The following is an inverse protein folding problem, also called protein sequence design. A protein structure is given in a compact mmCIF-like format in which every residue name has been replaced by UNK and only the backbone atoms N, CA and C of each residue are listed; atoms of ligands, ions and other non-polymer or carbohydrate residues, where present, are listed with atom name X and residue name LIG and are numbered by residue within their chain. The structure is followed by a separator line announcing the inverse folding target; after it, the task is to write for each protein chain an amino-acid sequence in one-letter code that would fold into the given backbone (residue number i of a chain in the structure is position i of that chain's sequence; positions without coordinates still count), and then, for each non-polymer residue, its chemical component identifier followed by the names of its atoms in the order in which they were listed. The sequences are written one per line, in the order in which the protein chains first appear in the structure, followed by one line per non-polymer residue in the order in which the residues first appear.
data_IF_646109360898
#
_entry.id   IF_646109360898
#
_cell.length_a   1.000
_cell.length_b   1.000
_cell.length_c   1.000
_cell.angle_alpha   90.00
_cell.angle_beta   90.00
_cell.angle_gamma   90.00
#
_symmetry.space_group_name_H-M   'P 1'
#
loop_
_entity.id
_entity.type
_entity.pdbx_description
1 polymer ?
#
# COMPACT_ATOMS: atom_id res chain seq x y z
N UNK A 1 21.22 -39.12 -14.96
CA UNK A 1 19.99 -38.88 -14.71
C UNK A 1 19.37 -39.53 -13.17
N UNK A 2 20.01 -38.95 -12.33
CA UNK A 2 19.69 -39.13 -10.73
C UNK A 2 18.13 -38.73 -10.37
N UNK A 3 17.49 -40.19 -10.22
CA UNK A 3 16.05 -39.78 -9.43
C UNK A 3 15.68 -39.60 -8.69
N UNK A 4 15.32 -38.54 -7.86
CA UNK A 4 15.51 -38.01 -6.54
C UNK A 4 14.58 -38.47 -6.09
N UNK A 5 14.94 -39.53 -4.87
CA UNK A 5 13.78 -40.29 -4.09
C UNK A 5 12.98 -38.89 -3.41
N UNK A 6 11.55 -39.68 -3.13
CA UNK A 6 11.08 -37.99 -2.22
C UNK A 6 11.87 -38.77 -0.51
N UNK A 7 11.79 -37.61 0.01
CA UNK A 7 12.04 -37.78 1.65
C UNK A 7 10.89 -38.48 2.14
N UNK A 8 11.33 -40.05 2.84
CA UNK A 8 10.58 -40.41 3.46
C UNK A 8 9.25 -39.95 5.08
N UNK A 9 8.04 -40.24 4.54
CA UNK A 9 6.79 -39.53 5.40
C UNK A 9 7.24 -39.87 6.96
N UNK A 10 7.13 -39.05 7.45
CA UNK A 10 7.42 -38.45 8.69
C UNK A 10 6.14 -39.16 9.41
N UNK A 11 5.62 -40.39 10.23
CA UNK A 11 5.10 -40.47 10.46
C UNK A 11 4.42 -40.03 11.82
N UNK A 12 3.66 -38.93 12.19
CA UNK A 12 3.27 -38.11 13.10
C UNK A 12 2.55 -39.42 14.34
N UNK A 13 3.17 -39.21 15.42
CA UNK A 13 3.07 -40.45 16.43
C UNK A 13 1.51 -40.68 16.98
N UNK A 14 0.92 -41.81 16.86
CA UNK A 14 -0.34 -41.82 16.90
C UNK A 14 -1.03 -41.70 18.50
N UNK A 15 -1.52 -40.41 18.34
CA UNK A 15 -2.09 -39.72 19.22
C UNK A 15 -2.30 -37.88 19.15
N UNK A 16 -1.57 -37.58 18.03
CA UNK A 16 -1.57 -36.06 17.68
C UNK A 16 -2.30 -35.96 17.05
N UNK A 17 -2.75 -36.56 16.27
CA UNK A 17 -4.16 -36.48 15.48
C UNK A 17 -5.51 -36.13 16.58
N UNK A 18 -5.49 -36.73 17.69
CA UNK A 18 -6.97 -37.00 18.80
C UNK A 18 -6.76 -35.53 19.15
N UNK A 19 -5.67 -35.13 20.14
CA UNK A 19 -5.31 -34.01 20.03
C UNK A 19 -5.73 -32.47 19.44
N UNK A 20 -5.21 -32.68 18.46
CA UNK A 20 -5.41 -31.25 17.22
C UNK A 20 -6.94 -31.41 17.18
N UNK A 21 -7.99 -32.67 16.63
CA UNK A 21 -9.32 -32.44 16.55
C UNK A 21 -10.07 -32.30 17.56
N UNK A 22 -9.26 -32.67 19.08
CA UNK A 22 -10.25 -31.69 19.69
C UNK A 22 -9.91 -30.40 20.52
N UNK A 23 -9.17 -29.93 19.84
CA UNK A 23 -8.88 -28.37 19.99
C UNK A 23 -10.11 -27.39 19.01
N UNK A 24 -9.96 -28.24 17.33
CA UNK A 24 -10.42 -27.64 17.08
C UNK A 24 -11.83 -27.29 16.77
N UNK A 25 -12.23 -28.45 17.99
CA UNK A 25 -13.59 -28.62 18.28
C UNK A 25 -14.06 -27.43 19.20
N UNK A 26 -13.07 -27.72 20.36
CA UNK A 26 -13.16 -27.06 21.55
C UNK A 26 -13.45 -25.08 20.63
N UNK A 27 -12.28 -25.05 20.10
CA UNK A 27 -12.56 -23.50 18.96
C UNK A 27 -13.56 -23.37 18.34
N UNK A 28 -14.51 -24.05 18.07
CA UNK A 28 -15.70 -23.82 17.10
C UNK A 28 -16.65 -23.91 18.02
N UNK A 29 -16.84 -24.20 19.30
CA UNK A 29 -18.10 -24.82 20.38
C UNK A 29 -17.80 -23.50 21.21
N UNK A 30 -16.91 -23.03 21.34
CA UNK A 30 -16.46 -21.45 22.16
C UNK A 30 -17.37 -19.94 21.97
N UNK A 31 -17.51 -20.13 20.14
CA UNK A 31 -17.82 -18.84 19.20
C UNK A 31 -19.37 -18.68 19.66
N UNK A 32 -20.14 -19.29 19.73
CA UNK A 32 -21.32 -18.85 20.07
C UNK A 32 -22.00 -18.39 21.45
N UNK A 33 -21.05 -17.46 22.08
CA UNK A 33 -21.51 -17.26 24.26
C UNK A 33 -21.99 -15.77 23.73
N UNK A 34 -23.07 -15.69 23.71
CA UNK A 34 -23.29 -14.09 24.59
C UNK A 34 -24.00 -13.30 23.46
N UNK A 35 -24.91 -12.78 22.73
CA UNK A 35 -25.77 -11.64 22.16
C UNK A 35 -27.12 -11.52 23.44
N UNK A 36 -27.02 -11.36 24.18
CA UNK A 36 -27.73 -11.05 25.38
C UNK A 36 -28.52 -10.30 24.76
N UNK A 37 -30.22 -10.19 24.82
CA UNK A 37 -30.74 -9.25 24.60
C UNK A 37 -31.32 -8.20 25.20
N UNK A 38 -30.41 -7.15 24.87
CA UNK A 38 -31.40 -5.39 25.92
C UNK A 38 -32.44 -5.05 26.51
N UNK A 39 -33.22 -4.97 27.22
CA UNK A 39 -34.43 -4.47 27.30
C UNK A 39 -35.09 -3.12 26.66
N UNK A 40 -36.04 -3.34 25.99
CA UNK A 40 -36.88 -2.58 25.86
C UNK A 40 -37.58 -1.18 26.70
N UNK A 41 -36.95 -0.87 27.79
CA UNK A 41 -37.81 0.14 28.51
C UNK A 41 -36.72 1.23 29.02
N UNK A 42 -36.19 2.30 28.29
CA UNK A 42 -35.57 3.16 29.00
C UNK A 42 -36.04 4.39 27.62
N UNK A 43 -37.57 4.24 27.54
CA UNK A 43 -38.14 5.87 26.60
C UNK A 43 -38.56 6.94 28.05
N UNK A 44 -38.34 7.80 28.19
CA UNK A 44 -38.77 9.23 28.84
C UNK A 44 -37.88 9.76 29.54
N UNK A 45 -37.67 11.26 29.00
CA UNK A 45 -36.99 12.08 29.81
C UNK A 45 -35.97 12.45 29.53
N UNK A 46 -35.31 13.46 29.44
CA UNK A 46 -35.21 14.67 29.83
C UNK A 46 -35.02 16.49 28.77
N UNK A 47 -35.45 17.35 28.51
CA UNK A 47 -35.69 17.86 27.53
C UNK A 47 -34.62 19.39 27.99
N UNK A 48 -34.06 20.02 26.96
CA UNK A 48 -33.76 21.19 26.86
C UNK A 48 -32.31 21.44 28.18
N UNK A 49 -30.77 21.54 27.07
CA UNK A 49 -29.77 22.12 26.81
C UNK A 49 -29.32 21.88 25.64
N UNK A 50 -29.29 22.46 24.96
CA UNK A 50 -27.94 22.31 23.31
C UNK A 50 -28.15 23.46 23.16
N UNK A 51 -27.55 24.85 23.75
CA UNK A 51 -27.19 26.49 22.81
C UNK A 51 -26.33 26.89 23.23
N UNK A 52 -25.69 25.80 23.84
CA UNK A 52 -23.88 26.27 24.94
C UNK A 52 -22.65 25.75 24.68
N UNK A 53 -22.86 24.70 23.71
CA UNK A 53 -21.70 23.48 23.56
C UNK A 53 -20.97 23.92 22.11
N UNK A 54 -21.01 24.74 21.30
CA UNK A 54 -21.28 25.08 20.17
C UNK A 54 -20.12 25.79 19.91
N UNK A 55 -19.56 26.84 21.12
CA UNK A 55 -18.24 27.83 21.36
C UNK A 55 -17.26 27.33 21.60
N UNK A 56 -17.25 25.98 22.18
CA UNK A 56 -16.00 25.40 22.85
C UNK A 56 -15.33 24.82 21.99
N UNK A 57 -15.98 23.85 21.00
CA UNK A 57 -15.45 22.85 19.87
C UNK A 57 -14.64 23.87 19.06
N UNK A 58 -15.30 25.12 18.91
CA UNK A 58 -14.49 25.43 17.61
C UNK A 58 -13.11 26.18 17.90
N UNK A 59 -12.68 26.56 19.79
CA UNK A 59 -11.77 26.81 20.48
C UNK A 59 -10.14 25.70 20.03
N UNK A 60 -11.12 24.68 20.52
CA UNK A 60 -10.22 23.43 20.37
C UNK A 60 -9.55 23.24 19.16
N UNK A 61 -10.37 23.26 18.75
CA UNK A 61 -9.98 22.97 16.72
C UNK A 61 -9.43 24.23 16.18
N UNK A 62 -9.47 25.34 17.10
CA UNK A 62 -8.51 26.61 16.20
C UNK A 62 -7.27 26.65 16.67
N UNK A 63 -6.94 26.12 17.97
CA UNK A 63 -5.43 26.07 18.26
C UNK A 63 -4.53 25.10 17.92
N UNK A 64 -4.82 24.11 17.39
CA UNK A 64 -4.37 23.30 16.76
C UNK A 64 -4.01 23.67 15.33
N UNK A 65 -4.37 24.55 14.62
CA UNK A 65 -3.72 24.83 13.36
C UNK A 65 -3.54 25.72 13.28
N UNK A 66 -2.98 26.43 14.31
CA UNK A 66 -1.93 28.00 14.36
C UNK A 66 -0.64 27.50 14.39
N UNK A 67 0.11 26.26 14.53
CA UNK A 67 1.42 26.21 14.26
C UNK A 67 2.36 25.41 13.71
N UNK A 68 1.72 25.51 12.24
CA UNK A 68 2.67 24.84 11.38
C UNK A 68 2.51 25.60 10.15
N UNK A 69 2.32 26.63 9.95
CA UNK A 69 2.98 27.43 8.50
C UNK A 69 4.27 27.40 9.31
N UNK A 70 4.63 26.62 9.21
CA UNK A 70 6.47 26.84 8.63
C UNK A 70 6.41 26.26 7.25
N UNK A 71 6.93 27.75 6.40
CA UNK A 71 7.15 27.63 4.94
C UNK A 71 8.02 26.31 4.99
N UNK A 72 7.28 25.55 4.47
CA UNK A 72 7.77 23.98 3.74
C UNK A 72 8.95 24.31 2.74
N UNK A 73 9.92 24.67 3.06
CA UNK A 73 11.15 25.31 2.23
C UNK A 73 11.21 24.05 1.59
N UNK A 74 11.64 24.40 -0.13
CA UNK A 74 11.21 23.10 -1.26
C UNK A 74 12.42 21.71 -0.31
N UNK A 75 12.06 20.99 0.13
CA UNK A 75 12.47 20.08 0.41
C UNK A 75 13.99 19.51 -0.38
N UNK A 76 14.92 20.04 0.08
CA UNK A 76 16.41 20.04 -0.34
C UNK A 76 16.55 18.35 -0.51
N UNK A 77 16.42 17.62 -0.60
CA UNK A 77 16.76 16.12 -2.10
C UNK A 77 17.80 15.64 -1.06
N UNK A 78 17.74 16.04 -0.03
CA UNK A 78 18.70 14.80 0.56
C UNK A 78 17.89 13.41 1.03
N UNK A 79 18.62 12.35 0.42
CA UNK A 79 18.24 11.04 0.80
C UNK A 79 18.06 10.15 2.19
N UNK A 80 17.29 10.71 2.95
CA UNK A 80 17.53 10.20 4.24
C UNK A 80 17.26 8.71 4.13
N UNK A 81 18.85 8.42 5.01
CA UNK A 81 18.79 6.86 5.00
C UNK A 81 18.14 5.92 4.77
N UNK A 82 18.19 5.38 3.93
CA UNK A 82 17.40 4.19 4.10
C UNK A 82 17.61 3.20 4.80
N UNK A 83 16.39 2.94 5.80
CA UNK A 83 16.01 1.74 6.72
C UNK A 83 16.72 0.41 5.96
N UNK A 84 17.35 -0.03 6.87
CA UNK A 84 17.04 -1.79 6.20
C UNK A 84 15.71 -2.58 5.75
N UNK A 85 15.16 -3.27 4.60
CA UNK A 85 14.31 -3.95 4.17
C UNK A 85 14.21 -5.23 5.11
N UNK A 86 12.93 -5.61 5.83
CA UNK A 86 12.83 -6.60 6.36
C UNK A 86 13.30 -8.03 5.60
N UNK A 87 14.04 -8.98 6.18
CA UNK A 87 14.12 -10.22 5.30
C UNK A 87 14.63 -10.53 4.40
N UNK A 88 15.71 -9.76 3.85
CA UNK A 88 17.06 -9.14 2.81
C UNK A 88 18.23 -8.63 2.94
N UNK A 89 18.60 -9.05 2.80
CA UNK A 89 20.38 -8.93 2.84
C UNK A 89 20.78 -6.89 1.56
N UNK A 90 21.41 -6.49 2.03
CA UNK A 90 21.78 -5.70 1.06
C UNK A 90 22.08 -6.32 -0.11
N UNK A 91 22.67 -7.23 -0.32
CA UNK A 91 23.20 -8.19 -1.58
C UNK A 91 22.04 -8.27 -2.34
N UNK A 92 21.39 -8.92 -1.99
CA UNK A 92 20.36 -9.49 -2.14
C UNK A 92 19.03 -8.23 -2.69
N UNK A 93 19.15 -7.29 -2.20
CA UNK A 93 18.18 -5.94 -2.52
C UNK A 93 19.00 -5.81 -3.65
N UNK A 94 20.59 -5.61 -3.79
CA UNK A 94 21.43 -5.01 -5.28
C UNK A 94 21.07 -6.16 -6.65
N UNK A 95 20.90 -6.95 -5.76
CA UNK A 95 20.75 -8.37 -7.27
C UNK A 95 19.28 -8.51 -7.72
N UNK A 96 17.97 -8.17 -7.07
CA UNK A 96 16.58 -7.69 -7.28
C UNK A 96 16.84 -6.27 -7.84
N UNK A 97 17.41 -5.48 -7.66
CA UNK A 97 17.52 -4.14 -8.43
C UNK A 97 17.91 -4.34 -9.77
N UNK A 98 19.20 -4.84 -9.72
CA UNK A 98 19.70 -5.15 -11.00
C UNK A 98 18.87 -5.84 -11.87
N UNK A 99 18.37 -6.86 -11.45
CA UNK A 99 17.59 -7.64 -12.26
C UNK A 99 16.66 -7.20 -12.97
N UNK A 100 15.48 -5.58 -11.97
CA UNK A 100 14.53 -5.09 -12.23
C UNK A 100 14.91 -4.05 -13.06
N UNK A 101 16.32 -3.30 -13.01
CA UNK A 101 16.66 -2.47 -14.11
C UNK A 101 17.26 -3.31 -15.60
N UNK A 102 17.49 -4.16 -15.45
CA UNK A 102 17.87 -4.87 -17.00
C UNK A 102 16.47 -5.23 -17.45
N UNK A 103 15.67 -5.79 -16.88
CA UNK A 103 14.02 -6.07 -17.27
C UNK A 103 13.04 -4.47 -17.89
N UNK A 104 13.48 -3.76 -17.46
CA UNK A 104 12.76 -2.12 -17.38
C UNK A 104 14.08 -1.73 -18.88
N UNK A 105 14.99 -1.86 -19.26
CA UNK A 105 15.79 -1.56 -20.42
C UNK A 105 15.47 -2.29 -21.20
N UNK A 106 15.28 -3.66 -21.28
CA UNK A 106 14.55 -4.49 -22.02
C UNK A 106 12.97 -4.28 -22.79
N UNK A 107 12.10 -3.81 -21.85
CA UNK A 107 10.29 -3.55 -21.97
C UNK A 107 10.63 -2.62 -23.07
N UNK A 108 11.77 -2.06 -23.54
CA UNK A 108 11.33 -0.54 -24.15
C UNK A 108 11.57 -1.55 -26.07
N UNK A 109 11.86 -2.44 -26.22
CA UNK A 109 12.43 -2.85 -27.53
C UNK A 109 11.47 -3.72 -27.89
N UNK A 110 10.64 -4.22 -26.92
CA UNK A 110 9.92 -5.55 -28.17
C UNK A 110 8.00 -5.70 -26.90
N UNK A 111 7.51 -4.66 -28.29
CA UNK A 111 6.28 -4.61 -28.67
C UNK A 111 6.02 -5.38 -29.94
N UNK A 112 5.24 -6.72 -29.96
CA UNK A 112 4.89 -7.14 -31.03
C UNK A 112 3.74 -6.72 -31.91
N UNK A 113 3.01 -6.09 -30.92
CA UNK A 113 1.99 -5.37 -31.30
C UNK A 113 1.77 -4.40 -31.87
N UNK A 114 3.33 -3.42 -32.18
CA UNK A 114 3.11 -2.10 -32.82
C UNK A 114 2.74 -1.41 -32.08
N UNK A 115 2.04 -1.46 -30.97
CA UNK A 115 1.90 -0.50 -30.18
C UNK A 115 2.93 0.04 -29.90
N UNK A 116 3.25 1.40 -30.14
CA UNK A 116 4.37 2.23 -29.71
C UNK A 116 4.28 3.07 -28.00
N UNK A 117 4.62 1.69 -27.26
CA UNK A 117 5.09 1.73 -25.92
C UNK A 117 6.67 2.70 -26.27
N UNK A 118 6.43 4.53 -25.45
CA UNK A 118 7.51 4.91 -25.09
C UNK A 118 8.71 4.41 -24.77
N UNK A 119 9.80 4.10 -24.98
CA UNK A 119 10.71 3.38 -24.37
C UNK A 119 10.85 3.32 -22.44
N UNK A 120 10.36 2.84 -21.80
CA UNK A 120 10.70 3.12 -20.50
C UNK A 120 11.67 4.57 -19.66
N UNK A 121 12.60 3.88 -20.64
CA UNK A 121 13.66 4.65 -19.77
C UNK A 121 13.78 6.49 -20.41
N UNK A 122 12.80 6.62 -21.51
CA UNK A 122 12.51 7.89 -21.37
C UNK A 122 11.70 8.92 -20.84
N UNK A 123 11.04 7.99 -20.34
CA UNK A 123 9.65 8.51 -19.30
C UNK A 123 10.66 8.94 -17.87
N UNK A 124 11.49 8.11 -17.26
CA UNK A 124 12.09 7.82 -15.87
C UNK A 124 13.75 7.54 -15.94
N UNK A 125 14.39 8.54 -14.90
CA UNK A 125 15.62 8.23 -14.52
C UNK A 125 16.05 6.57 -14.37
N UNK A 126 15.83 5.50 -14.61
CA UNK A 126 16.38 4.30 -14.22
C UNK A 126 17.39 3.89 -13.78
N UNK A 127 18.31 4.88 -13.63
CA UNK A 127 19.81 4.58 -12.82
C UNK A 127 19.57 5.33 -11.86
N UNK A 128 18.67 5.72 -11.66
CA UNK A 128 18.35 6.80 -10.13
C UNK A 128 17.45 6.43 -9.15
N UNK A 129 16.96 4.92 -9.74
CA UNK A 129 15.99 4.02 -9.21
C UNK A 129 16.55 3.31 -7.74
N UNK A 130 16.08 3.27 -6.68
CA UNK A 130 16.30 2.59 -5.93
C UNK A 130 15.29 1.83 -5.36
N UNK A 131 15.63 0.67 -4.37
CA UNK A 131 14.44 0.28 -4.05
C UNK A 131 14.26 0.50 -2.52
N UNK A 132 12.80 0.99 -1.88
CA UNK A 132 12.09 1.60 -1.04
C UNK A 132 11.69 0.34 -0.14
N UNK A 133 11.22 -0.60 -0.82
CA UNK A 133 10.56 -2.01 0.03
C UNK A 133 11.01 -3.26 -0.92
N UNK A 134 10.50 -4.13 -0.11
CA UNK A 134 10.20 -5.68 -0.67
C UNK A 134 10.04 -6.88 0.20
N UNK A 135 9.15 -7.33 -0.62
CA UNK A 135 8.54 -8.39 0.26
C UNK A 135 8.63 -9.76 -0.65
N UNK A 136 8.57 -11.04 0.21
CA UNK A 136 8.98 -12.03 -0.09
C UNK A 136 7.87 -13.22 0.36
N UNK A 137 6.80 -13.44 -0.09
CA UNK A 137 6.19 -14.62 0.70
C UNK A 137 5.23 -15.40 -0.72
N UNK A 138 4.42 -16.57 -0.11
CA UNK A 138 3.73 -17.14 -1.16
C UNK A 138 3.34 -16.93 -2.30
N UNK A 139 3.34 -16.11 -2.78
CA UNK A 139 3.52 -15.41 -4.11
C UNK A 139 3.99 -14.96 -5.02
N UNK A 140 5.43 -14.46 -4.46
CA UNK A 140 6.29 -14.33 -5.13
C UNK A 140 7.57 -13.04 -4.10
N UNK A 141 8.35 -12.49 -5.05
CA UNK A 141 9.08 -11.19 -4.47
C UNK A 141 8.77 -9.89 -5.07
N UNK A 142 8.17 -9.06 -4.76
CA UNK A 142 7.75 -8.15 -5.12
C UNK A 142 9.08 -6.85 -4.46
N UNK A 143 9.48 -6.06 -5.61
CA UNK A 143 9.88 -4.65 -4.93
C UNK A 143 9.55 -3.06 -5.40
N UNK A 144 9.20 -2.75 -4.24
CA UNK A 144 8.76 -1.03 -5.24
C UNK A 144 10.65 -0.22 -5.01
N UNK A 145 10.59 0.24 -6.67
CA UNK A 145 11.61 1.88 -6.84
C UNK A 145 11.22 2.91 -6.87
N UNK A 146 11.93 3.62 -6.28
CA UNK A 146 11.47 4.98 -6.81
C UNK A 146 12.34 5.91 -6.76
N UNK A 147 12.71 7.02 -8.20
CA UNK A 147 13.46 8.33 -8.02
C UNK A 147 12.90 9.61 -8.18
N UNK A 148 13.37 10.76 -8.11
CA UNK A 148 12.89 12.01 -7.98
C UNK A 148 12.05 12.12 -8.80
N UNK A 149 11.82 11.46 -9.55
CA UNK A 149 10.95 11.59 -11.09
C UNK A 149 10.09 10.60 -11.78
N UNK A 150 10.30 9.53 -10.63
CA UNK A 150 9.86 8.29 -11.31
C UNK A 150 9.58 7.08 -10.41
N UNK A 151 8.72 6.05 -10.54
CA UNK A 151 8.74 4.43 -9.92
C UNK A 151 8.64 3.39 -10.88
N UNK A 152 8.82 2.36 -10.27
CA UNK A 152 8.92 1.20 -10.78
C UNK A 152 8.58 0.20 -9.87
N UNK A 153 7.77 -1.13 -10.15
CA UNK A 153 7.72 -2.36 -9.39
C UNK A 153 8.14 -3.58 -10.33
N UNK A 154 8.82 -4.14 -10.23
CA UNK A 154 8.93 -5.45 -10.48
C UNK A 154 8.81 -7.00 -9.98
N UNK A 155 8.09 -7.72 -10.29
CA UNK A 155 7.46 -8.85 -9.46
C UNK A 155 8.35 -9.93 -10.05
N UNK A 156 8.43 -11.41 -9.20
CA UNK A 156 8.81 -12.88 -9.54
C UNK A 156 7.96 -13.42 -9.21
N UNK A 157 7.07 -14.54 -10.19
CA UNK A 157 6.66 -15.41 -9.70
C UNK A 157 7.32 -16.43 -8.92
N UNK A 158 7.27 -17.29 -7.75
CA UNK A 158 7.95 -18.23 -7.18
C UNK A 158 8.93 -18.44 -6.37
N UNK A 159 10.03 -19.24 -6.01
CA UNK A 159 11.12 -18.99 -4.96
C UNK A 159 12.30 -18.54 -6.34
N UNK A 160 12.74 -17.42 -6.33
CA UNK A 160 13.94 -16.80 -6.53
C UNK A 160 14.84 -17.41 -7.72
N UNK A 161 14.27 -18.37 -8.52
CA UNK A 161 15.05 -18.66 -9.61
C UNK A 161 14.60 -18.34 -11.39
N UNK A 162 13.55 -17.58 -11.30
CA UNK A 162 13.63 -16.56 -12.50
C UNK A 162 14.30 -15.58 -12.66
N UNK A 163 15.11 -15.64 -13.47
CA UNK A 163 16.28 -14.72 -13.60
C UNK A 163 15.79 -13.38 -14.04
N UNK A 164 14.33 -13.35 -14.56
CA UNK A 164 13.87 -11.94 -14.68
C UNK A 164 12.31 -11.78 -14.28
N UNK A 165 11.58 -10.68 -14.13
CA UNK A 165 10.45 -10.37 -13.59
C UNK A 165 9.64 -10.85 -14.28
N UNK A 166 8.30 -11.60 -13.79
CA UNK A 166 7.50 -11.99 -14.69
C UNK A 166 5.98 -10.85 -14.59
N UNK A 167 5.62 -10.34 -14.17
CA UNK A 167 5.63 -8.51 -14.32
C UNK A 167 6.46 -7.13 -13.93
N UNK A 168 6.36 -6.20 -14.71
CA UNK A 168 7.40 -5.14 -14.82
C UNK A 168 6.42 -4.21 -15.02
N UNK A 169 6.00 -3.13 -13.62
CA UNK A 169 5.37 -1.71 -14.15
C UNK A 169 6.19 -0.84 -13.58
N UNK A 170 6.28 0.38 -14.42
CA UNK A 170 6.89 1.47 -14.61
C UNK A 170 5.30 2.44 -14.67
N UNK A 171 5.72 3.49 -13.99
CA UNK A 171 5.11 4.77 -13.90
C UNK A 171 5.80 6.29 -14.09
N UNK A 172 5.96 7.31 -15.04
CA UNK A 172 6.34 8.05 -14.89
C UNK A 172 5.45 8.76 -13.61
N UNK A 173 5.65 9.63 -13.23
CA UNK A 173 4.77 11.01 -12.26
C UNK A 173 4.07 11.69 -12.89
N UNK A 174 3.59 11.68 -14.37
CA UNK A 174 3.33 12.44 -15.54
C UNK A 174 2.33 13.71 -14.93
N UNK A 175 1.30 12.93 -14.25
CA UNK A 175 1.03 14.18 -13.43
C UNK A 175 0.43 14.07 -11.96
N UNK A 176 1.50 13.94 -11.27
CA UNK A 176 1.89 13.12 -10.43
C UNK A 176 3.09 13.63 -9.26
N UNK A 177 3.77 14.43 -9.36
CA UNK A 177 5.21 14.78 -8.59
C UNK A 177 5.64 13.87 -7.27
N UNK A 178 6.37 12.86 -7.32
CA UNK A 178 6.61 11.87 -6.27
C UNK A 178 6.66 12.10 -5.06
N UNK A 179 7.18 13.58 -4.71
CA UNK A 179 7.12 14.56 -3.45
C UNK A 179 5.60 14.64 -2.76
N UNK A 180 4.81 14.38 -3.47
CA UNK A 180 3.31 14.81 -3.10
C UNK A 180 2.26 12.96 -3.00
N UNK A 181 1.38 13.29 -2.16
CA UNK A 181 0.53 12.16 -2.03
C UNK A 181 -1.12 12.53 -2.23
N UNK A 182 -1.46 11.57 -2.55
CA UNK A 182 -3.13 12.22 -2.81
C UNK A 182 -3.95 12.63 -1.15
N UNK A 183 -3.51 12.55 -0.25
CA UNK A 183 -3.64 12.23 0.59
C UNK A 183 -3.13 11.19 2.17
N UNK A 184 -3.98 10.21 2.45
CA UNK A 184 -3.17 9.62 3.77
C UNK A 184 -2.22 8.64 2.67
N UNK A 185 -2.48 8.29 1.92
CA UNK A 185 -1.42 7.40 0.99
C UNK A 185 -1.68 7.23 -0.53
N UNK A 186 -0.63 6.95 -1.12
CA UNK A 186 -0.93 6.59 -2.32
C UNK A 186 -1.22 4.78 -3.05
N UNK A 187 -2.05 4.93 -4.44
CA UNK A 187 -1.66 3.41 -4.67
C UNK A 187 -0.49 3.50 -5.84
N UNK A 188 0.62 3.01 -5.98
CA UNK A 188 1.19 3.32 -7.03
C UNK A 188 1.51 2.32 -7.89
N UNK A 189 1.59 0.94 -7.43
CA UNK A 189 1.42 -0.36 -7.81
C UNK A 189 0.26 -1.66 -7.61
N UNK A 190 -0.52 -1.96 -8.65
CA UNK A 190 -1.24 -2.56 -8.41
C UNK A 190 -1.22 -4.20 -9.59
N UNK A 191 -1.14 -5.38 -8.92
CA UNK A 191 -0.90 -6.72 -9.31
C UNK A 191 -1.99 -7.35 -8.96
N UNK A 192 -3.10 -8.42 -10.30
CA UNK A 192 -3.58 -8.94 -9.73
C UNK A 192 -4.11 -10.18 -10.34
N UNK A 193 -4.66 -11.56 -9.91
CA UNK A 193 -5.07 -12.69 -10.24
C UNK A 193 -6.51 -13.10 -9.53
N UNK A 194 -7.16 -14.45 -9.98
CA UNK A 194 -8.25 -14.92 -9.39
C UNK A 194 -7.81 -14.89 -7.92
N UNK A 195 -7.03 -15.17 -7.80
CA UNK A 195 -6.58 -15.56 -6.63
C UNK A 195 -6.13 -14.84 -5.28
N UNK A 196 -5.00 -13.71 -5.40
CA UNK A 196 -4.69 -12.79 -5.03
C UNK A 196 -4.20 -11.88 -5.60
N UNK A 197 -4.38 -9.99 -4.93
CA UNK A 197 -3.66 -9.15 -5.12
C UNK A 197 -2.60 -8.48 -4.70
N UNK A 198 -1.76 -7.80 -4.96
CA UNK A 198 -0.60 -7.25 -4.19
C UNK A 198 -1.11 -5.56 -4.43
N UNK A 199 -0.81 -4.63 -3.86
CA UNK A 199 -0.47 -3.53 -4.04
C UNK A 199 0.41 -2.60 -3.43
N UNK A 200 1.23 -1.81 -3.77
CA UNK A 200 2.14 -1.05 -3.38
C UNK A 200 1.90 0.36 -3.36
N UNK A 201 2.45 1.55 -2.58
CA UNK A 201 2.97 2.51 -2.53
C UNK A 201 3.46 3.56 -1.63
N UNK A 202 3.30 4.73 -1.26
CA UNK A 202 3.59 5.78 -0.82
C UNK A 202 2.74 6.24 0.27
N UNK A 203 3.25 6.12 1.86
CA UNK A 203 2.61 6.88 2.95
C UNK A 203 3.41 8.05 3.87
N UNK A 204 2.73 9.15 4.18
CA UNK A 204 3.21 10.11 4.68
C UNK A 204 4.29 9.77 6.21
N UNK A 205 5.06 10.79 6.63
CA UNK A 205 6.00 9.97 8.02
C UNK A 205 4.58 10.01 8.84
N UNK A 206 5.02 8.68 9.71
CA UNK A 206 4.48 8.70 10.99
C UNK A 206 3.45 7.64 10.81
N UNK A 207 3.15 7.08 9.89
CA UNK A 207 2.11 5.97 9.31
C UNK A 207 3.31 4.60 9.56
N UNK A 208 2.73 3.69 10.29
CA UNK A 208 3.19 2.05 10.46
C UNK A 208 3.08 1.33 9.79
N UNK A 209 1.65 1.17 10.14
CA UNK A 209 0.64 0.36 9.02
C UNK A 209 -0.31 0.67 8.48
N UNK A 210 -0.43 -0.32 7.33
CA UNK A 210 -1.77 -0.29 6.19
C UNK A 210 -2.30 -1.53 6.43
N UNK A 211 -3.86 -1.25 6.29
CA UNK A 211 -5.10 -2.25 5.59
C UNK A 211 -5.76 -1.63 3.90
N UNK A 212 -5.21 -2.72 3.30
CA UNK A 212 -5.59 -2.67 2.00
C UNK A 212 -6.80 -3.15 1.92
N UNK A 213 -7.79 -2.86 1.41
CA UNK A 213 -9.23 -3.24 0.86
C UNK A 213 -9.30 -3.38 -0.78
N UNK A 214 -9.85 -4.49 -1.13
CA UNK A 214 -9.87 -4.75 -2.72
C UNK A 214 -10.87 -5.66 -2.80
N UNK A 215 -12.25 -4.73 -2.67
CA UNK A 215 -13.37 -5.78 -3.37
C UNK A 215 -14.02 -6.83 -1.70
N UNK A 216 -13.71 -6.25 -0.56
CA UNK A 216 -14.09 -6.14 0.21
C UNK A 216 -12.87 -7.63 0.90
N UNK A 217 -12.12 -7.80 0.04
CA UNK A 217 -10.94 -8.69 0.59
C UNK A 217 -9.94 -7.85 1.14
N UNK A 218 -9.49 -7.79 2.14
CA UNK A 218 -8.43 -6.81 2.84
C UNK A 218 -7.16 -7.67 3.52
N UNK A 219 -6.07 -7.08 2.82
CA UNK A 219 -4.32 -7.21 3.52
C UNK A 219 -4.12 -6.09 4.39
N UNK A 220 -2.69 -6.60 5.10
CA UNK A 220 -2.30 -5.72 6.14
C UNK A 220 -0.54 -5.19 5.65
N UNK A 221 -0.36 -4.14 6.18
CA UNK A 221 1.25 -4.21 5.72
C UNK A 221 1.75 -3.59 6.60
N UNK A 222 3.11 -3.96 7.01
CA UNK A 222 4.11 -3.07 7.45
C UNK A 222 5.06 -1.65 6.82
N UNK A 223 5.09 -0.55 7.00
CA UNK A 223 5.57 0.22 6.15
C UNK A 223 7.10 0.35 6.68
N UNK A 224 7.57 0.58 5.57
CA UNK A 224 9.34 0.37 5.20
C UNK A 224 9.65 1.47 4.27
N UNK A 225 10.31 3.03 5.13
CA UNK A 225 11.22 3.63 3.97
C UNK A 225 9.76 4.73 3.58
N UNK A 226 8.82 4.78 4.28
CA UNK A 226 7.94 5.49 3.88
C UNK A 226 6.80 5.02 2.73
N UNK A 227 6.97 3.92 2.58
CA UNK A 227 6.15 3.08 1.61
C UNK A 227 5.53 1.73 1.63
N UNK A 228 4.94 0.69 1.47
CA UNK A 228 4.16 -0.52 1.86
C UNK A 228 3.87 -1.64 0.69
N UNK A 229 4.12 -2.54 0.63
CA UNK A 229 3.22 -3.69 0.39
C UNK A 229 2.42 -4.83 0.21
N UNK A 230 1.05 -4.47 0.52
CA UNK A 230 0.06 -5.47 0.71
C UNK A 230 -0.29 -6.81 -0.19
N UNK A 231 -0.16 -7.64 0.32
CA UNK A 231 -0.84 -9.07 -0.07
C UNK A 231 -2.40 -9.03 0.11
N UNK A 232 -3.52 -9.59 -1.08
CA UNK A 232 -4.55 -9.90 -0.30
C UNK A 232 -4.99 -11.03 -1.14
N UNK A 233 -5.48 -11.75 -0.39
CA UNK A 233 -5.74 -13.17 -0.80
C UNK A 233 -7.72 -12.95 -1.66
N UNK A 234 -7.42 -13.35 -2.49
CA UNK A 234 -9.00 -13.33 -3.24
C UNK A 234 -9.44 -14.55 -3.26
N UNK A 235 -11.24 -14.74 -3.21
CA UNK A 235 -11.94 -16.09 -3.29
C UNK A 235 -12.58 -15.67 -4.50
N UNK A 236 -11.98 -15.61 -5.55
CA UNK A 236 -12.85 -15.49 -6.86
C UNK A 236 -11.67 -14.26 -7.96
N UNK A 237 -12.31 -14.36 -9.01
CA UNK A 237 -12.50 -13.30 -9.85
C UNK A 237 -13.17 -11.68 -9.07
N UNK A 238 -12.72 -10.84 -9.28
CA UNK A 238 -13.60 -9.33 -8.93
C UNK A 238 -14.45 -9.36 -9.96
N UNK A 239 -15.82 -9.19 -9.51
CA UNK A 239 -16.58 -8.79 -10.61
C UNK A 239 -17.03 -7.51 -10.26
N UNK A 240 -16.43 -6.58 -11.49
CA UNK A 240 -16.98 -5.32 -11.66
C UNK A 240 -15.16 -4.16 -11.61
N UNK A 241 -15.75 -3.03 -11.57
CA UNK A 241 -14.58 -2.23 -11.14
C UNK A 241 -14.37 -2.05 -10.12
N UNK A 242 -12.86 -2.49 -9.65
CA UNK A 242 -12.20 -2.43 -8.46
C UNK A 242 -11.91 -1.64 -7.41
N UNK A 243 -13.20 -1.28 -6.65
CA UNK A 243 -12.75 -0.39 -5.11
C UNK A 243 -11.61 -0.89 -4.08
N UNK A 244 -10.56 0.22 -4.48
CA UNK A 244 -9.36 0.32 -3.38
C UNK A 244 -9.56 1.29 -2.21
N UNK A 245 -9.62 0.69 -1.30
CA UNK A 245 -9.55 1.44 -0.21
C UNK A 245 -8.50 1.37 0.95
N UNK A 246 -7.53 2.11 0.74
CA UNK A 246 -6.59 2.24 1.84
C UNK A 246 -6.28 3.16 3.47
N UNK A 247 -6.68 2.41 4.56
CA UNK A 247 -6.38 2.97 5.62
C UNK A 247 -5.20 2.91 6.26
N UNK A 248 -4.35 3.95 6.72
CA UNK A 248 -3.27 3.96 7.32
C UNK A 248 -3.18 4.38 9.18
N UNK A 249 -2.45 3.64 9.46
CA UNK A 249 -2.53 3.40 11.15
C UNK A 249 -1.09 4.27 11.67
N UNK A 250 -0.83 4.94 12.85
CA UNK A 250 0.31 5.44 13.46
C UNK A 250 0.76 4.16 14.25
N UNK A 251 1.56 4.47 15.40
CA UNK A 251 2.12 3.31 15.95
C UNK A 251 1.59 2.79 17.48
N UNK A 252 0.18 4.01 17.57
CA UNK A 252 -0.19 3.91 18.65
C UNK A 252 -1.74 2.74 18.29
N UNK A 253 -1.54 2.62 16.71
CA UNK A 253 -2.55 1.38 15.89
C UNK A 253 -3.81 2.43 16.17
N UNK A 254 -3.50 4.05 16.25
CA UNK A 254 -4.62 4.70 16.09
C UNK A 254 -4.68 5.04 14.37
N UNK A 255 -6.24 4.99 13.78
CA UNK A 255 -6.48 5.40 12.37
C UNK A 255 -6.05 7.00 11.95
N UNK A 256 -5.06 7.51 11.29
CA UNK A 256 -4.28 8.61 11.00
C UNK A 256 -4.69 8.93 9.50
N UNK A 257 -5.35 8.28 8.54
CA UNK A 257 -6.46 8.81 7.55
C UNK A 257 -7.03 7.11 6.90
N UNK A 258 -7.48 7.85 5.48
CA UNK A 258 -7.91 6.75 4.50
C UNK A 258 -7.67 7.18 3.34
N UNK A 259 -7.06 6.50 2.24
CA UNK A 259 -7.40 6.66 0.70
C UNK A 259 -8.53 6.02 0.02
N UNK A 260 -9.28 6.75 -0.30
CA UNK A 260 -10.18 6.01 -1.77
C UNK A 260 -9.98 6.07 -2.99
N UNK A 261 -9.63 5.54 -4.03
CA UNK A 261 -9.32 5.83 -5.56
C UNK A 261 -10.25 6.42 -6.17
N UNK A 262 -10.50 8.04 -5.62
CA UNK A 262 -11.45 8.80 -6.59
C UNK A 262 -11.01 9.00 -7.72
N UNK A 263 -11.99 8.29 -9.04
CA UNK A 263 -11.72 8.43 -10.50
C UNK A 263 -11.42 10.36 -10.99
N UNK A 264 -10.86 10.93 -11.20
CA UNK A 264 -10.26 11.94 -11.66
C UNK A 264 -10.46 13.11 -11.00
N UNK A 265 -10.17 12.77 -9.83
CA UNK A 265 -9.66 14.14 -8.58
C UNK A 265 -8.76 14.91 -9.15
N UNK A 266 -8.84 15.91 -8.55
CA UNK A 266 -7.53 17.21 -9.05
C UNK A 266 -6.98 17.38 -7.30
N UNK A 267 -5.52 17.56 -7.41
CA UNK A 267 -4.18 17.41 -6.46
C UNK A 267 -3.85 18.63 -6.55
N UNK A 268 -3.55 19.49 -5.37
CA UNK A 268 -2.77 20.88 -5.18
C UNK A 268 -2.23 20.89 -4.07
N UNK A 269 -0.51 20.99 -3.64
CA UNK A 269 0.20 21.69 -3.33
C UNK A 269 -0.40 22.29 -2.06
N UNK A 270 0.02 22.48 -0.80
CA UNK A 270 -0.62 23.15 0.09
C UNK A 270 -0.66 25.05 -0.25
N UNK A 271 0.24 25.71 -1.21
CA UNK A 271 0.09 26.93 -1.88
C UNK A 271 -0.25 26.60 -3.38
N UNK A 272 -0.84 25.59 -3.72
CA UNK A 272 -2.04 25.80 -4.19
C UNK A 272 -1.86 25.27 -6.00
N UNK A 273 -0.68 25.25 -6.39
CA UNK A 273 -0.12 24.35 -7.13
C UNK A 273 -0.70 23.26 -7.44
N UNK A 274 -1.44 22.94 -8.52
CA UNK A 274 -1.92 21.82 -9.07
C UNK A 274 -0.80 20.78 -9.49
N UNK A 275 -1.03 19.61 -8.63
CA UNK A 275 0.04 18.56 -9.29
C UNK A 275 -0.67 17.42 -10.07
N UNK A 276 -1.93 17.70 -9.60
CA UNK A 276 -2.33 16.07 -10.60
C UNK A 276 -4.15 17.48 -11.12
N UNK A 277 -5.04 16.62 -12.40
CA UNK A 277 -5.92 16.93 -12.64
C UNK A 277 -5.69 18.10 -13.73
N UNK A 278 -6.67 18.36 -14.55
CA UNK A 278 -6.76 19.32 -15.23
C UNK A 278 -6.02 20.74 -15.05
N UNK A 279 -5.31 21.62 -16.24
CA UNK A 279 -5.49 22.84 -16.26
C UNK A 279 -6.63 23.84 -15.93
N UNK A 280 -7.61 23.25 -16.01
CA UNK A 280 -9.10 23.97 -15.89
C UNK A 280 -10.02 23.65 -14.82
N UNK A 281 -9.53 22.84 -13.82
CA UNK A 281 -9.67 22.60 -12.42
C UNK A 281 -9.55 23.97 -11.86
N UNK A 282 -10.86 24.32 -11.23
CA UNK A 282 -10.38 25.03 -9.87
C UNK A 282 -9.34 24.43 -8.62
N UNK A 283 -8.72 24.85 -8.71
CA UNK A 283 -7.66 24.68 -7.31
C UNK A 283 -8.38 24.46 -5.82
N UNK A 284 -9.16 25.24 -5.59
CA UNK A 284 -10.06 25.45 -4.41
C UNK A 284 -10.84 24.44 -4.31
N UNK A 285 -11.11 23.48 -5.24
CA UNK A 285 -12.41 22.15 -5.30
C UNK A 285 -11.21 21.09 -5.28
N UNK A 286 -9.53 21.23 -5.41
CA UNK A 286 -9.35 20.27 -5.41
C UNK A 286 -8.41 19.67 -3.56
N UNK A 287 -7.87 18.50 -3.81
CA UNK A 287 -7.86 17.75 -2.48
C UNK A 287 -6.04 18.63 -2.25
N UNK A 288 -6.31 18.72 -0.97
CA UNK A 288 -4.73 18.62 -0.65
C UNK A 288 -3.87 17.89 -0.60
N UNK A 289 -2.93 17.55 -1.46
CA UNK A 289 -1.77 16.82 -1.71
C UNK A 289 -0.82 16.77 -0.12
N UNK A 290 -0.57 15.70 0.28
CA UNK A 290 0.78 15.80 1.86
C UNK A 290 1.82 15.51 1.22
N UNK A 291 2.97 16.06 1.72
CA UNK A 291 4.02 16.18 1.47
C UNK A 291 4.35 14.61 1.91
N UNK A 292 4.73 13.55 0.97
CA UNK A 292 5.47 12.23 1.01
C UNK A 292 6.79 12.24 2.24
N UNK A 293 7.55 12.78 2.05
CA UNK A 293 8.79 13.30 2.94
C UNK A 293 9.19 14.62 3.09
#
# INVERSE_FOLDING_TARGET
MTLLEPPPERDLPPGRQQSMREEILRGIAGARRSRRPLPRFVRAAIPVAAAAAVAAVVFVAGVFIGVARDNAAPFAGHPAAQLPVPGFSDAQLTELHDACLKDLQHYGEVDPTGVGITPMRDQIDVDGLRVYNAVSDRIGTTILLYTTDGRASCTWDGPRTAHWPNQTSSGGFNDNDPNWLPGAASVDDGTSSSRWARLGGQVPAGVTRVEVTLDGHSGAADVVNGTYIATIDLTGEPSGPSKTTVRTFDRAGKQVGTYQETAGGCLVTPDGKAIHGTKTTDPSKCTKAVPWR
#
